data_IF_224027829999
#
_entry.id   IF_224027829999
#
_cell.length_a   1.000
_cell.length_b   1.000
_cell.length_c   1.000
_cell.angle_alpha   90.00
_cell.angle_beta   90.00
_cell.angle_gamma   90.00
#
_symmetry.space_group_name_H-M   'P 1'
#
loop_
_entity.id
_entity.type
_entity.pdbx_description
1 polymer ?
#
# COMPACT_ATOMS: atom_id res chain seq x y z
N UNK A 1 -4.39 -7.66 -10.84
CA UNK A 1 -4.16 -6.28 -11.15
C UNK A 1 -3.66 -5.81 -9.39
N UNK A 2 -4.57 -5.90 -8.15
CA UNK A 2 -4.58 -5.25 -7.21
C UNK A 2 -3.27 -5.83 -6.48
N UNK A 3 -2.76 -7.04 -6.84
CA UNK A 3 -1.26 -7.00 -6.54
C UNK A 3 -0.04 -6.35 -6.83
N UNK A 4 -0.23 -6.30 -8.08
CA UNK A 4 0.78 -5.24 -9.00
C UNK A 4 0.66 -3.75 -8.39
N UNK A 5 -0.32 -3.34 -8.52
CA UNK A 5 -0.68 -1.72 -8.24
C UNK A 5 -0.10 -1.65 -6.94
N UNK A 6 -0.07 -2.94 -5.97
CA UNK A 6 0.77 -2.64 -4.20
C UNK A 6 1.86 -2.72 -4.55
N UNK A 7 2.50 -3.11 -5.39
CA UNK A 7 4.22 -3.74 -5.48
C UNK A 7 4.38 -2.43 -6.14
N UNK A 8 4.46 -1.47 -6.54
CA UNK A 8 4.92 -0.17 -6.90
C UNK A 8 5.39 0.65 -5.81
N UNK A 9 4.25 1.02 -4.71
CA UNK A 9 4.22 1.73 -3.62
C UNK A 9 5.40 0.87 -2.37
N UNK A 10 4.98 -0.06 -2.45
CA UNK A 10 6.16 -0.96 -1.77
C UNK A 10 7.51 -0.72 -1.59
N UNK A 11 8.23 -0.91 -3.08
CA UNK A 11 9.20 -1.13 -3.04
C UNK A 11 9.67 0.93 -3.07
N UNK A 12 8.92 1.18 -3.27
CA UNK A 12 8.94 2.99 -3.09
C UNK A 12 9.25 3.35 -1.51
N UNK A 13 8.43 2.98 -0.45
CA UNK A 13 8.25 3.11 0.99
C UNK A 13 9.76 3.07 1.05
N UNK A 14 10.52 1.41 0.80
CA UNK A 14 11.33 1.01 1.39
C UNK A 14 12.47 1.74 0.64
N UNK A 15 12.57 2.13 -0.60
CA UNK A 15 13.61 2.88 -0.95
C UNK A 15 14.12 4.44 -0.70
N UNK A 16 12.53 4.65 0.36
CA UNK A 16 12.44 5.96 0.61
C UNK A 16 13.62 6.02 2.09
N UNK A 17 12.88 4.72 2.81
CA UNK A 17 13.35 4.25 4.11
C UNK A 17 14.94 4.24 4.28
N UNK A 18 15.76 3.69 3.04
CA UNK A 18 16.79 3.36 3.14
C UNK A 18 17.67 4.07 2.19
N UNK A 19 17.36 5.52 1.70
CA UNK A 19 17.59 6.42 0.74
C UNK A 19 19.25 6.91 1.35
N UNK A 20 19.16 6.75 2.53
CA UNK A 20 20.64 7.22 2.88
C UNK A 20 22.29 6.54 2.69
N UNK A 21 21.57 5.18 2.51
CA UNK A 21 22.16 3.72 2.92
C UNK A 21 22.87 3.70 1.37
N UNK A 22 21.49 3.88 0.07
CA UNK A 22 21.97 4.13 -1.13
C UNK A 22 22.61 5.36 -1.61
N UNK A 23 22.97 6.26 -0.85
CA UNK A 23 23.22 7.80 -0.92
C UNK A 23 24.98 7.06 -0.27
N UNK A 24 25.07 6.95 -0.01
CA UNK A 24 26.64 6.21 0.99
C UNK A 24 26.87 5.37 -0.23
N UNK A 25 26.36 4.48 -0.49
CA UNK A 25 26.71 3.13 -1.26
C UNK A 25 27.28 3.81 -2.62
N UNK A 26 26.61 5.09 -2.91
CA UNK A 26 26.70 5.69 -4.46
C UNK A 26 25.84 4.98 -5.46
N UNK A 27 24.87 4.70 -5.19
CA UNK A 27 24.34 4.07 -6.02
C UNK A 27 22.89 5.20 -6.09
N UNK A 28 22.32 4.67 -7.28
CA UNK A 28 21.13 5.41 -8.23
C UNK A 28 19.70 5.77 -7.23
N UNK A 29 19.43 6.55 -6.73
CA UNK A 29 18.41 6.72 -6.06
C UNK A 29 17.00 7.44 -6.79
N UNK A 30 15.97 6.93 -6.79
CA UNK A 30 15.20 7.67 -7.14
C UNK A 30 14.18 8.98 -6.96
N UNK A 31 15.16 9.38 -5.49
CA UNK A 31 14.98 10.96 -5.14
C UNK A 31 15.82 11.75 -5.97
N UNK A 32 16.66 11.30 -6.69
CA UNK A 32 18.26 11.93 -7.29
C UNK A 32 17.34 12.58 -8.66
N UNK A 33 16.70 11.72 -9.26
CA UNK A 33 15.49 12.12 -10.20
C UNK A 33 14.73 12.96 -10.09
N UNK A 34 13.82 12.90 -8.94
CA UNK A 34 12.78 13.58 -8.75
C UNK A 34 12.73 14.01 -7.23
N UNK A 35 12.50 14.76 -7.08
CA UNK A 35 12.42 14.90 -5.43
C UNK A 35 11.61 14.46 -4.45
N UNK A 36 12.32 14.44 -3.20
CA UNK A 36 12.01 13.40 -2.48
C UNK A 36 10.19 13.43 -1.62
N UNK A 37 9.63 14.49 -2.20
CA UNK A 37 8.45 15.46 -1.93
C UNK A 37 7.19 14.63 -3.06
N UNK A 38 8.15 14.84 -4.01
CA UNK A 38 7.55 14.24 -5.20
C UNK A 38 7.00 12.48 -5.35
N UNK A 39 8.18 11.97 -5.04
CA UNK A 39 8.12 10.47 -4.70
C UNK A 39 7.52 10.18 -3.90
N UNK A 40 7.54 10.89 -2.25
CA UNK A 40 6.69 10.73 -1.61
C UNK A 40 5.61 10.67 -2.20
N UNK A 41 4.90 11.63 -2.45
CA UNK A 41 3.32 11.91 -2.74
C UNK A 41 2.74 10.59 -4.01
N UNK A 42 3.46 10.32 -5.10
CA UNK A 42 3.31 9.08 -5.86
C UNK A 42 3.13 8.29 -4.97
N UNK A 43 3.96 7.79 -4.31
CA UNK A 43 3.93 6.65 -3.72
C UNK A 43 2.70 6.54 -2.73
N UNK A 44 1.94 7.37 -1.99
CA UNK A 44 0.83 7.57 -1.17
C UNK A 44 -0.40 7.76 -2.19
N UNK A 45 -0.32 8.64 -3.46
CA UNK A 45 -1.71 7.86 -4.42
C UNK A 45 -1.46 6.78 -4.86
N UNK A 46 -0.16 5.91 -4.91
CA UNK A 46 -0.52 4.68 -5.15
C UNK A 46 -1.36 3.81 -4.31
N UNK A 47 -0.68 4.13 -2.79
CA UNK A 47 -1.54 3.31 -1.70
C UNK A 47 -3.06 3.54 -1.78
N UNK A 48 -3.11 4.78 -1.88
CA UNK A 48 -4.59 5.00 -2.21
C UNK A 48 -5.60 4.26 -3.75
N UNK A 49 -4.83 4.51 -4.39
CA UNK A 49 -5.35 3.70 -5.96
C UNK A 49 -5.45 1.89 -5.00
N UNK A 50 -4.20 1.06 -4.44
CA UNK A 50 -4.35 0.19 -4.11
C UNK A 50 -5.68 0.17 -3.17
N UNK A 51 -6.06 0.91 -2.42
CA UNK A 51 -6.71 0.56 -1.48
C UNK A 51 -7.98 0.39 -2.11
N UNK A 52 -8.15 1.08 -2.98
CA UNK A 52 -9.35 1.60 -3.75
C UNK A 52 -9.85 0.22 -4.90
N UNK A 53 -8.34 0.00 -5.32
CA UNK A 53 -8.57 -1.63 -5.86
C UNK A 53 -8.78 -3.20 -5.44
N UNK A 54 -8.55 -2.89 -4.13
CA UNK A 54 -9.11 -3.65 -3.19
C UNK A 54 -10.40 -3.84 -2.76
N UNK A 55 -10.88 -2.59 -2.65
CA UNK A 55 -12.60 -2.95 -2.38
C UNK A 55 -13.29 -2.89 -3.98
N UNK A 56 -12.64 -3.22 -5.30
CA UNK A 56 -13.31 -3.16 -6.16
C UNK A 56 -13.13 -4.31 -6.58
N UNK A 57 -12.40 -5.51 -5.81
CA UNK A 57 -12.26 -6.63 -5.75
C UNK A 57 -13.90 -7.49 -6.02
N UNK A 58 -14.65 -7.46 -4.74
CA UNK A 58 -16.05 -7.75 -5.01
C UNK A 58 -16.75 -7.40 -6.45
N UNK A 59 -16.77 -6.73 -7.20
CA UNK A 59 -17.24 -6.06 -7.86
C UNK A 59 -16.75 -6.93 -9.11
N UNK A 60 -15.71 -8.00 -9.45
CA UNK A 60 -15.58 -8.70 -10.23
C UNK A 60 -15.99 -10.06 -9.75
N UNK A 61 -16.86 -10.11 -9.07
CA UNK A 61 -17.76 -11.97 -9.04
C UNK A 61 -16.46 -12.57 -7.76
N UNK A 62 -15.50 -12.15 -7.33
CA UNK A 62 -14.51 -12.83 -6.65
C UNK A 62 -14.32 -12.58 -5.30
N UNK A 63 -14.95 -13.93 -4.41
CA UNK A 63 -15.15 -13.94 -3.37
C UNK A 63 -16.43 -14.48 -2.98
N UNK A 64 -16.56 -15.56 -2.82
CA UNK A 64 -18.09 -16.79 -2.49
C UNK A 64 -18.72 -16.16 -1.14
N UNK A 65 -18.08 -16.11 -0.14
CA UNK A 65 -18.70 -15.93 1.26
C UNK A 65 -18.71 -14.22 1.16
N UNK A 66 -20.33 -13.78 1.86
CA UNK A 66 -20.59 -12.72 2.36
C UNK A 66 -19.40 -12.14 3.76
N UNK A 67 -18.92 -13.14 4.37
CA UNK A 67 -18.14 -12.78 5.64
C UNK A 67 -16.93 -12.01 5.08
N UNK A 68 -16.31 -12.91 3.84
CA UNK A 68 -14.97 -12.59 3.16
C UNK A 68 -15.29 -10.31 2.32
N UNK A 69 -16.37 -10.88 1.34
CA UNK A 69 -16.62 -9.52 1.26
C UNK A 69 -16.77 -8.54 2.16
N UNK A 70 -17.23 -8.63 3.51
CA UNK A 70 -17.72 -7.88 4.36
C UNK A 70 -15.72 -7.58 4.91
N UNK A 71 -14.89 -8.43 5.08
CA UNK A 71 -13.67 -8.16 5.71
C UNK A 71 -12.94 -7.37 4.76
N UNK A 72 -12.96 -7.60 3.21
CA UNK A 72 -12.03 -6.87 3.12
C UNK A 72 -12.83 -5.13 2.24
N UNK A 73 -13.98 -5.24 2.12
CA UNK A 73 -14.33 -3.61 2.81
C UNK A 73 -14.19 -3.09 4.16
N UNK A 74 -13.74 -3.45 4.81
CA UNK A 74 -13.12 -3.07 6.03
C UNK A 74 -11.85 -2.83 6.12
N UNK A 75 -10.95 -3.51 5.52
CA UNK A 75 -9.41 -3.75 5.54
C UNK A 75 -9.52 -2.61 4.19
N UNK A 76 -10.11 -2.76 3.12
CA UNK A 76 -9.95 -1.58 2.22
C UNK A 76 -9.86 0.04 3.13
N UNK A 77 -11.24 0.14 3.17
CA UNK A 77 -11.54 1.58 3.91
C UNK A 77 -10.65 1.92 5.14
N UNK A 78 -9.96 0.57 6.30
CA UNK A 78 -8.85 1.00 7.05
C UNK A 78 -7.84 1.55 6.56
N UNK A 79 -7.21 1.41 5.20
CA UNK A 79 -6.51 1.44 4.04
C UNK A 79 -6.35 2.83 3.69
N UNK A 80 -7.41 3.01 3.44
CA UNK A 80 -8.41 4.67 2.84
C UNK A 80 -7.86 5.23 3.84
N UNK A 81 -8.69 5.21 5.24
CA UNK A 81 -8.28 6.24 5.96
C UNK A 81 -6.98 6.84 6.90
N UNK A 82 -6.02 5.55 6.87
CA UNK A 82 -4.89 5.58 6.81
C UNK A 82 -3.84 6.29 6.06
N UNK A 83 -3.99 6.14 4.33
CA UNK A 83 -3.59 6.60 3.45
C UNK A 83 -4.15 8.20 3.69
N UNK A 84 -5.01 8.20 3.56
CA UNK A 84 -5.19 10.16 3.93
C UNK A 84 -5.17 10.69 4.76
N UNK A 85 -4.91 10.24 6.06
CA UNK A 85 -4.58 10.99 7.07
C UNK A 85 -2.78 10.75 6.93
N UNK A 86 -2.20 10.03 6.05
CA UNK A 86 -0.99 10.54 5.78
C UNK A 86 -0.69 11.59 5.15
N UNK A 87 -1.69 11.70 3.99
CA UNK A 87 -1.57 12.69 2.37
C UNK A 87 -1.66 13.70 3.33
N UNK A 88 -2.58 14.10 4.09
CA UNK A 88 -2.59 15.23 5.03
C UNK A 88 -1.48 15.93 5.68
N UNK A 89 -0.97 14.74 6.32
CA UNK A 89 0.12 15.21 7.49
C UNK A 89 1.53 15.88 6.78
N UNK A 90 1.71 17.12 7.36
CA UNK A 90 2.86 18.00 7.36
C UNK A 90 4.44 16.83 6.78
N UNK A 91 4.58 17.27 5.86
CA UNK A 91 6.15 16.74 5.22
C UNK A 91 6.97 16.50 6.12
N UNK A 92 7.43 17.15 7.09
CA UNK A 92 8.84 16.89 8.22
C UNK A 92 8.46 15.36 9.02
N UNK A 93 7.16 14.93 8.78
CA UNK A 93 6.99 13.80 10.22
C UNK A 93 6.51 12.85 9.62
N UNK A 94 6.84 12.37 7.91
CA UNK A 94 6.37 11.14 7.54
C UNK A 94 6.85 9.88 7.74
N UNK A 95 6.53 8.81 8.75
CA UNK A 95 7.14 8.12 8.72
C UNK A 95 7.14 6.89 7.81
N UNK A 96 7.97 6.68 6.62
CA UNK A 96 8.14 5.38 5.74
C UNK A 96 8.00 4.45 6.34
N UNK A 97 8.72 3.62 7.02
CA UNK A 97 8.80 2.66 7.86
C UNK A 97 7.39 2.22 8.64
N UNK A 98 6.83 2.98 8.82
CA UNK A 98 5.45 2.55 9.58
C UNK A 98 4.28 2.22 8.56
N UNK A 99 4.19 3.45 7.46
CA UNK A 99 3.59 3.19 6.41
C UNK A 99 3.66 1.98 5.47
N UNK A 100 5.03 1.63 5.35
CA UNK A 100 5.83 0.75 4.80
C UNK A 100 5.36 -0.79 5.48
N UNK A 101 4.90 -1.00 6.72
CA UNK A 101 4.79 -2.06 7.82
C UNK A 101 2.99 -1.96 7.09
N UNK A 102 2.24 -1.02 7.39
CA UNK A 102 1.20 -0.73 7.45
C UNK A 102 0.34 -1.42 5.86
N UNK A 103 0.75 -1.04 4.90
CA UNK A 103 0.58 -1.47 3.79
C UNK A 103 0.96 -2.99 3.29
N UNK A 104 2.21 -3.74 3.96
CA UNK A 104 2.22 -5.06 4.20
C UNK A 104 1.26 -5.85 4.86
N UNK A 105 0.76 -5.11 6.06
CA UNK A 105 -0.30 -5.69 6.53
C UNK A 105 -1.09 -5.72 5.80
N UNK A 106 -1.86 -4.71 5.34
CA UNK A 106 -3.25 -5.18 4.61
C UNK A 106 -3.07 -5.69 3.80
N UNK A 107 -2.07 -5.73 2.92
CA UNK A 107 -1.66 -7.05 1.89
C UNK A 107 -1.63 -8.44 2.56
N UNK A 108 -0.99 -8.64 3.41
CA UNK A 108 -1.38 -10.09 4.07
C UNK A 108 -2.71 -10.69 4.82
N UNK A 109 -2.69 -9.33 5.45
CA UNK A 109 -4.95 -9.72 5.45
C UNK A 109 -5.42 -9.99 4.69
N UNK A 110 -5.40 -9.33 3.44
CA UNK A 110 -6.14 -9.36 2.20
C UNK A 110 -6.48 -10.87 1.29
N UNK A 111 -4.62 -11.49 1.32
CA UNK A 111 -4.02 -12.49 0.62
C UNK A 111 -4.77 -13.89 1.60
N UNK A 112 -4.37 -13.44 2.76
CA UNK A 112 -5.59 -14.84 4.22
C UNK A 112 -6.93 -14.84 3.89
N UNK A 113 -7.49 -13.69 3.58
CA UNK A 113 -8.61 -13.71 3.58
C UNK A 113 -9.28 -14.49 2.07
N UNK A 114 -8.37 -14.14 0.86
CA UNK A 114 -8.97 -14.75 0.09
C UNK A 114 -8.42 -16.03 0.01
N UNK A 115 -7.12 -16.69 0.59
CA UNK A 115 -6.70 -18.25 0.38
C UNK A 115 -7.92 -18.74 2.04
N UNK A 116 -8.43 -17.77 2.59
CA UNK A 116 -10.03 -18.65 3.47
C UNK A 116 -10.82 -19.11 2.60
N UNK A 117 -11.10 -17.82 1.53
CA UNK A 117 -12.16 -18.26 0.76
C UNK A 117 -12.41 -19.73 0.03
N UNK A 118 -10.99 -19.36 -0.86
CA UNK A 118 -10.98 -20.88 -1.11
C UNK A 118 -10.97 -22.20 -0.75
N UNK A 119 -10.77 -22.10 0.25
CA UNK A 119 -9.93 -23.68 1.19
C UNK A 119 -11.86 -23.63 1.71
N UNK A 120 -12.49 -22.91 2.00
CA UNK A 120 -13.66 -23.13 2.69
C UNK A 120 -15.37 -23.27 1.18
N UNK A 121 -14.70 -22.71 0.28
CA UNK A 121 -15.40 -22.42 -0.93
C UNK A 121 -14.58 -23.05 -2.27
#
# INVERSE_FOLDING_TARGET
FFFFIWQIPHFWLLLLDYRKDYENAGLPCLTQVWGLNQVERISFVWIFATAVAGLLIPLFGIGNSRAILGGLMILGTWLIWKASKILLRPRQESPFRSTFRTVNIYILAVMVLFSLDHLLY
#
